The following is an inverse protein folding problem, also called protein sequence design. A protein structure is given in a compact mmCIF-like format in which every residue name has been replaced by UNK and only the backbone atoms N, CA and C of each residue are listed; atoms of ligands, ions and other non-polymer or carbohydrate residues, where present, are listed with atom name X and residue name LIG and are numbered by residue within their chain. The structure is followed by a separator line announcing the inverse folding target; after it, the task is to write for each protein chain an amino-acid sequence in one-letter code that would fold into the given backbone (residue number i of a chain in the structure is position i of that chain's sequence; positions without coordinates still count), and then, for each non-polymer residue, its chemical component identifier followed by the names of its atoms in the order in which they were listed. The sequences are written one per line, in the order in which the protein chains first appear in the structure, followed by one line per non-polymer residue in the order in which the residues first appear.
data_IF_344773659509
#
_entry.id   IF_344773659509
#
_cell.length_a   1.000
_cell.length_b   1.000
_cell.length_c   1.000
_cell.angle_alpha   90.00
_cell.angle_beta   90.00
_cell.angle_gamma   90.00
#
_symmetry.space_group_name_H-M   'P 1'
#
loop_
_entity.id
_entity.type
_entity.pdbx_description
1 polymer ?
#
# COMPACT_ATOMS: atom_id res chain seq x y z
N UNK A 1 -9.76 15.86 26.35
CA UNK A 1 -9.70 14.56 25.96
C UNK A 1 -8.65 14.74 24.56
N UNK A 2 -7.67 13.83 24.43
CA UNK A 2 -6.68 13.51 23.28
C UNK A 2 -7.40 12.70 22.69
N UNK A 3 -7.47 13.31 20.99
CA UNK A 3 -7.90 12.59 19.87
C UNK A 3 -6.44 12.28 19.03
N UNK A 4 -5.62 12.20 19.75
CA UNK A 4 -4.23 12.13 18.36
C UNK A 4 -3.50 11.00 19.46
N UNK A 5 -3.10 9.86 18.41
CA UNK A 5 -2.29 8.72 18.89
C UNK A 5 -1.67 8.06 18.07
N UNK A 6 -0.09 7.28 18.46
CA UNK A 6 0.49 6.78 17.02
C UNK A 6 0.68 5.53 17.79
N UNK A 7 0.30 4.62 16.57
CA UNK A 7 0.56 3.07 16.48
C UNK A 7 1.86 2.46 15.49
N UNK A 8 3.24 1.95 16.08
CA UNK A 8 3.89 1.54 15.17
C UNK A 8 3.79 -0.02 15.59
N UNK A 9 4.32 -0.84 14.53
CA UNK A 9 4.65 -2.33 14.03
C UNK A 9 5.77 -2.53 13.20
N UNK A 10 6.64 -3.22 13.70
CA UNK A 10 8.00 -3.62 13.05
C UNK A 10 7.91 -5.16 12.61
N UNK A 11 8.03 -5.93 11.42
CA UNK A 11 8.16 -7.17 11.16
C UNK A 11 9.55 -7.61 10.14
N UNK A 12 10.35 -8.21 10.20
CA UNK A 12 11.10 -8.63 9.80
C UNK A 12 10.83 -10.10 8.56
N UNK A 13 10.70 -9.12 7.36
CA UNK A 13 10.63 -9.71 5.98
C UNK A 13 11.70 -10.79 5.41
N UNK A 14 11.67 -11.96 5.20
CA UNK A 14 12.98 -12.99 4.18
C UNK A 14 12.97 -12.18 2.79
N UNK A 15 11.92 -11.56 2.28
CA UNK A 15 12.09 -11.63 0.60
C UNK A 15 13.36 -9.52 0.85
N UNK A 16 13.59 -9.43 -0.58
CA UNK A 16 14.39 -8.08 -0.66
C UNK A 16 13.51 -6.87 -0.25
N UNK A 17 14.35 -5.78 0.39
CA UNK A 17 13.29 -4.85 1.08
C UNK A 17 13.55 -3.78 -0.12
N UNK A 18 14.47 -3.52 -1.11
CA UNK A 18 13.98 -2.66 -1.92
C UNK A 18 13.41 -3.15 -2.91
N UNK A 19 13.17 -4.40 -3.79
CA UNK A 19 12.09 -4.59 -4.36
C UNK A 19 10.38 -5.11 -3.29
N UNK A 20 10.62 -4.37 -2.42
CA UNK A 20 9.03 -4.56 -1.25
C UNK A 20 9.26 -2.99 -1.59
N UNK A 21 9.83 -1.68 -1.59
CA UNK A 21 9.84 -0.63 -1.31
C UNK A 21 9.25 -0.42 -3.07
N UNK A 22 10.07 -0.67 -4.02
CA UNK A 22 9.47 -0.60 -5.12
C UNK A 22 7.80 -1.19 -5.76
N UNK A 23 7.30 -2.40 -4.95
CA UNK A 23 5.81 -2.84 -5.43
C UNK A 23 5.39 -1.63 -4.87
N UNK A 24 5.40 -1.01 -3.09
CA UNK A 24 4.42 -0.08 -2.97
C UNK A 24 4.74 1.44 -3.18
N UNK A 25 5.85 1.49 -4.31
CA UNK A 25 5.71 3.11 -4.67
C UNK A 25 5.28 3.04 -6.18
N UNK A 26 6.11 2.45 -6.90
CA UNK A 26 5.92 2.16 -7.97
C UNK A 26 4.83 1.64 -8.90
N UNK A 27 4.92 0.22 -8.65
CA UNK A 27 3.66 -0.59 -8.63
C UNK A 27 2.69 -1.19 -7.53
N UNK A 28 1.65 -0.28 -7.11
CA UNK A 28 0.78 -0.86 -6.17
C UNK A 28 -0.46 -1.42 -6.92
N UNK A 29 -0.44 -1.59 -7.50
CA UNK A 29 -1.66 -2.26 -8.30
C UNK A 29 -1.43 -3.85 -8.31
N UNK A 30 -0.16 -4.50 -8.53
CA UNK A 30 0.32 -5.32 -8.12
C UNK A 30 -0.10 -6.20 -6.78
N UNK A 31 -0.44 -5.20 -5.76
CA UNK A 31 -0.58 -5.63 -4.38
C UNK A 31 -2.10 -6.94 -4.37
N UNK A 32 -2.93 -6.33 -5.56
CA UNK A 32 -4.06 -6.78 -5.46
C UNK A 32 -3.75 -8.27 -6.13
N UNK A 33 -3.19 -8.80 -6.44
CA UNK A 33 -2.90 -9.77 -7.09
C UNK A 33 -1.39 -10.87 -6.10
N UNK A 34 -1.06 -9.91 -5.10
CA UNK A 34 -0.14 -10.89 -3.67
C UNK A 34 -1.27 -10.77 -2.73
N UNK A 35 -2.08 -10.44 -2.28
CA UNK A 35 -2.85 -10.33 -1.52
C UNK A 35 -4.29 -10.28 -1.46
N UNK A 36 -5.06 -10.78 -2.24
CA UNK A 36 -6.45 -10.62 -2.85
C UNK A 36 -7.42 -10.57 -1.52
N UNK A 37 -6.97 -11.52 -0.61
CA UNK A 37 -8.12 -11.48 0.28
C UNK A 37 -7.99 -10.10 1.31
N UNK A 38 -7.05 -9.33 1.26
CA UNK A 38 -7.10 -7.68 1.77
C UNK A 38 -7.00 -6.79 1.23
N UNK A 39 -6.62 -6.90 -0.15
CA UNK A 39 -6.63 -5.75 -1.29
C UNK A 39 -7.54 -6.31 -2.75
N UNK A 40 -8.76 -6.00 -2.88
CA UNK A 40 -9.53 -6.44 -3.95
C UNK A 40 -8.87 -5.59 -5.66
N UNK A 41 -8.85 -4.23 -4.98
CA UNK A 41 -8.46 -3.61 -5.85
C UNK A 41 -7.43 -2.43 -5.79
N UNK A 42 -6.90 -1.79 -6.43
CA UNK A 42 -5.84 -0.82 -6.86
C UNK A 42 -5.69 0.44 -8.23
N UNK A 43 -6.51 1.14 -8.26
CA UNK A 43 -6.71 2.31 -9.22
C UNK A 43 -6.38 4.01 -8.88
N UNK A 44 -5.22 4.11 -10.25
CA UNK A 44 -4.48 5.40 -10.08
C UNK A 44 -6.04 6.35 -10.55
N UNK A 45 -6.03 6.99 -9.52
CA UNK A 45 -6.75 7.93 -9.48
C UNK A 45 -6.64 9.66 -9.89
N UNK A 46 -5.39 9.91 -9.92
CA UNK A 46 -5.00 11.38 -10.03
C UNK A 46 -3.44 11.03 -10.34
N UNK A 47 -2.41 11.92 -10.79
CA UNK A 47 -1.25 11.68 -11.41
C UNK A 47 -0.41 10.97 -12.17
N UNK A 48 0.81 10.15 -11.46
CA UNK A 48 1.16 9.11 -11.79
C UNK A 48 1.74 8.38 -10.64
N UNK A 49 1.92 6.64 -11.07
CA UNK A 49 2.68 6.08 -10.25
C UNK A 49 3.89 6.06 -9.71
N UNK A 50 4.30 6.20 -8.57
CA UNK A 50 5.64 6.37 -7.87
C UNK A 50 5.60 7.71 -7.54
N UNK A 51 5.03 8.87 -7.98
CA UNK A 51 5.27 10.53 -7.94
C UNK A 51 4.43 10.84 -6.44
N UNK A 52 5.10 11.83 -5.85
CA UNK A 52 4.81 12.65 -5.01
C UNK A 52 3.46 13.52 -5.57
N UNK A 53 2.62 12.89 -4.86
CA UNK A 53 1.24 14.00 -5.05
C UNK A 53 0.29 12.74 -5.86
N UNK A 54 0.13 11.85 -6.59
CA UNK A 54 -0.47 10.64 -6.87
C UNK A 54 -1.78 10.26 -5.59
N UNK A 55 -2.87 10.28 -6.49
CA UNK A 55 -3.86 9.54 -5.84
C UNK A 55 -4.12 8.23 -6.12
N UNK A 56 -4.64 7.29 -5.20
CA UNK A 56 -4.64 6.03 -5.54
C UNK A 56 -5.88 5.98 -4.69
N UNK A 57 -6.91 5.08 -5.44
CA UNK A 57 -8.24 4.56 -5.23
C UNK A 57 -7.78 3.01 -4.72
N UNK A 58 -8.37 2.55 -3.57
CA UNK A 58 -8.09 1.06 -2.70
C UNK A 58 -8.84 0.38 -2.33
N UNK A 59 -9.31 -0.37 -2.96
CA UNK A 59 -10.57 -1.18 -2.72
C UNK A 59 -10.29 -2.20 -1.60
N UNK A 60 -10.04 -2.46 -0.47
CA UNK A 60 -9.47 -3.23 0.78
C UNK A 60 -11.32 -3.77 1.39
N UNK A 61 -11.09 -5.23 1.99
CA UNK A 61 -11.60 -5.79 2.86
C UNK A 61 -10.77 -5.44 4.26
N UNK A 62 -12.06 -5.48 5.20
CA UNK A 62 -11.84 -5.40 6.79
C UNK A 62 -12.76 -6.02 7.49
N UNK A 63 -12.66 -7.16 8.20
CA UNK A 63 -12.94 -8.07 9.13
C UNK A 63 -12.67 -8.04 10.23
#
# INVERSE_FOLDING_TARGET
MALTGKLVSQISIKSDGDLFHEIFRERPHHISGMSPDKIQNCELHDGQWGTVGSVIFWNYFHG
#
